data_IF_623319007775
#
_entry.id   IF_623319007775
#
_cell.length_a   1.000
_cell.length_b   1.000
_cell.length_c   1.000
_cell.angle_alpha   90.00
_cell.angle_beta   90.00
_cell.angle_gamma   90.00
#
_symmetry.space_group_name_H-M   'P 1'
#
loop_
_entity.id
_entity.type
_entity.pdbx_description
1 polymer ?
#
# COMPACT_ATOMS: atom_id res chain seq x y z
N UNK A 1 -10.47 -6.20 4.55
CA UNK A 1 -9.83 -7.57 5.65
C UNK A 1 -8.31 -6.66 6.17
N UNK A 2 -7.95 -5.72 5.39
CA UNK A 2 -6.76 -5.34 5.99
C UNK A 2 -7.09 -4.22 6.84
N UNK A 3 -8.10 -3.78 7.04
CA UNK A 3 -8.25 -2.96 8.51
C UNK A 3 -9.12 -3.50 9.55
N UNK A 4 -9.99 -4.61 9.02
CA UNK A 4 -10.55 -5.67 10.61
C UNK A 4 -8.97 -6.48 11.10
N UNK A 5 -8.54 -6.84 10.24
CA UNK A 5 -7.01 -7.13 11.15
C UNK A 5 -6.32 -6.54 12.00
N UNK A 6 -6.10 -5.35 11.47
CA UNK A 6 -5.38 -4.23 12.47
C UNK A 6 -5.99 -3.81 13.78
N UNK A 7 -7.12 -3.81 13.34
CA UNK A 7 -8.62 -3.72 14.41
C UNK A 7 -8.53 -4.82 15.97
N UNK A 8 -8.47 -5.48 14.76
CA UNK A 8 -8.54 -7.10 16.04
C UNK A 8 -7.08 -7.78 16.37
N UNK A 9 -6.01 -7.39 15.74
CA UNK A 9 -4.84 -7.83 15.82
C UNK A 9 -3.60 -6.98 16.26
N UNK A 10 -4.02 -5.76 15.93
CA UNK A 10 -2.90 -4.31 16.26
C UNK A 10 -3.35 -3.72 17.58
N UNK A 11 -2.59 -2.52 17.45
CA UNK A 11 -3.01 -1.30 18.36
C UNK A 11 -4.30 -0.72 18.80
N UNK A 12 -5.22 -1.43 17.82
CA UNK A 12 -6.40 -0.63 17.19
C UNK A 12 -6.06 0.85 16.84
N UNK A 13 -5.68 1.81 16.49
CA UNK A 13 -5.51 2.42 15.69
C UNK A 13 -6.23 2.30 14.10
N UNK A 14 -6.55 1.11 13.50
CA UNK A 14 -6.78 0.85 12.41
C UNK A 14 -5.69 1.19 11.09
N UNK A 15 -6.06 0.53 10.30
CA UNK A 15 -5.10 1.07 8.82
C UNK A 15 -4.23 0.18 8.66
N UNK A 16 -3.96 0.21 7.50
CA UNK A 16 -2.78 -0.61 6.54
C UNK A 16 -1.26 -0.19 5.87
N UNK A 17 -0.86 0.06 6.63
CA UNK A 17 0.36 0.85 6.44
C UNK A 17 1.11 0.41 5.43
N UNK A 18 0.88 -1.05 4.89
CA UNK A 18 1.15 -1.73 3.55
C UNK A 18 0.52 -3.59 3.34
N UNK A 19 0.12 -3.98 2.59
CA UNK A 19 -0.24 -4.97 2.24
C UNK A 19 0.35 -5.68 0.90
N UNK A 20 0.35 -6.76 0.89
CA UNK A 20 1.38 -7.49 -0.15
C UNK A 20 0.01 -9.18 -0.66
N UNK A 21 0.09 -9.18 -1.54
CA UNK A 21 -0.95 -10.31 -1.88
C UNK A 21 -0.09 -10.97 -3.13
N UNK A 22 0.32 -12.15 -2.94
CA UNK A 22 0.47 -12.85 -4.04
C UNK A 22 -0.52 -13.62 -4.53
N UNK A 23 -0.51 -14.19 -6.09
CA UNK A 23 -1.39 -14.57 -6.95
C UNK A 23 -0.68 -15.24 -8.06
N UNK A 24 -0.86 -16.38 -9.05
CA UNK A 24 -0.52 -17.11 -10.05
C UNK A 24 -0.23 -15.76 -10.89
N UNK A 25 1.00 -15.97 -11.52
CA UNK A 25 1.87 -14.91 -12.12
C UNK A 25 2.19 -13.46 -11.45
N UNK A 26 1.95 -13.33 -10.67
CA UNK A 26 2.46 -11.92 -9.61
C UNK A 26 2.08 -12.00 -8.41
N UNK A 27 2.68 -10.31 -8.24
CA UNK A 27 2.16 -9.47 -6.29
C UNK A 27 2.24 -7.94 -6.78
N UNK A 28 0.67 -8.39 -6.03
CA UNK A 28 0.09 -6.92 -5.72
C UNK A 28 0.80 -6.36 -4.41
N UNK A 29 1.54 -5.11 -4.50
CA UNK A 29 1.69 -4.09 -3.55
C UNK A 29 1.48 -3.20 -3.25
N UNK A 30 1.03 -2.96 -2.02
CA UNK A 30 0.30 -1.85 -1.47
C UNK A 30 0.85 -0.76 -0.74
N UNK A 31 0.93 0.11 -0.26
CA UNK A 31 1.29 1.33 0.49
C UNK A 31 0.11 2.47 0.63
N UNK A 32 0.18 3.14 1.63
CA UNK A 32 -0.20 4.69 1.90
C UNK A 32 0.60 5.70 1.27
N UNK A 33 0.11 6.33 0.40
CA UNK A 33 0.75 7.55 -0.02
C UNK A 33 0.02 8.54 0.15
N UNK A 34 -0.39 9.09 1.39
CA UNK A 34 -1.16 10.38 1.24
C UNK A 34 -2.78 10.22 2.17
N UNK A 35 -2.82 11.16 2.73
CA UNK A 35 -4.61 11.08 3.22
C UNK A 35 -5.25 10.78 2.15
N UNK A 36 -6.30 9.64 2.71
CA UNK A 36 -7.25 9.32 1.55
C UNK A 36 -6.63 8.25 0.01
N UNK A 37 -5.22 8.13 0.09
CA UNK A 37 -4.55 7.57 -0.77
C UNK A 37 -3.83 6.26 -0.71
N UNK A 38 -3.49 5.50 -2.11
CA UNK A 38 -2.61 4.44 -1.24
C UNK A 38 -2.22 4.28 -3.04
N UNK A 39 -0.35 3.90 -3.13
CA UNK A 39 0.12 3.52 -4.73
C UNK A 39 -0.01 2.27 -4.39
N UNK A 40 -0.78 1.45 -5.54
CA UNK A 40 -0.49 -0.06 -5.53
C UNK A 40 0.10 -0.36 -7.19
N UNK A 41 0.94 -1.61 -7.28
CA UNK A 41 2.14 -1.91 -7.77
C UNK A 41 2.47 -3.21 -8.35
N UNK A 42 1.82 -3.84 -9.27
CA UNK A 42 1.70 -5.08 -9.67
C UNK A 42 3.20 -5.71 -9.99
N UNK A 43 3.71 -6.74 -10.24
CA UNK A 43 4.97 -7.23 -10.46
C UNK A 43 4.79 -8.86 -10.72
N UNK A 44 6.12 -9.31 -11.52
CA UNK A 44 6.24 -10.59 -11.43
C UNK A 44 6.47 -10.92 -10.07
N UNK A 45 6.79 -12.31 -10.36
CA UNK A 45 6.54 -13.24 -9.37
C UNK A 45 8.15 -13.54 -8.87
N UNK A 46 9.45 -13.21 -9.51
CA UNK A 46 10.58 -13.03 -9.27
C UNK A 46 11.02 -11.76 -8.98
N UNK A 47 10.37 -10.65 -8.91
CA UNK A 47 10.73 -9.48 -8.25
C UNK A 47 11.13 -9.37 -7.51
N UNK A 48 12.13 -8.83 -6.67
CA UNK A 48 13.07 -8.34 -5.60
C UNK A 48 11.91 -7.46 -5.12
N UNK A 49 11.12 -8.23 -3.35
CA UNK A 49 10.05 -7.20 -2.57
C UNK A 49 10.90 -6.21 -1.96
N UNK A 50 12.07 -6.64 -1.44
CA UNK A 50 12.63 -5.49 -0.90
C UNK A 50 12.76 -4.35 -2.03
N UNK A 51 13.60 -4.42 -3.16
CA UNK A 51 13.24 -3.13 -4.53
C UNK A 51 12.39 -2.82 -4.51
N UNK A 52 11.21 -3.95 -4.82
CA UNK A 52 10.09 -2.85 -4.87
C UNK A 52 9.72 -1.95 -4.10
N UNK A 53 9.32 -2.44 -3.15
CA UNK A 53 9.39 -1.56 -1.15
C UNK A 53 10.19 -0.63 -1.64
N UNK A 54 11.18 -0.47 -1.51
CA UNK A 54 12.47 0.98 -1.41
C UNK A 54 12.09 1.97 -2.34
N UNK A 55 11.55 1.52 -4.00
CA UNK A 55 11.29 2.49 -5.06
C UNK A 55 9.81 3.05 -4.67
N UNK A 56 8.96 2.12 -3.97
CA UNK A 56 7.68 2.49 -3.56
C UNK A 56 7.48 3.71 -3.04
N UNK A 57 8.14 3.66 -1.50
CA UNK A 57 8.72 4.40 -0.72
C UNK A 57 9.20 6.03 -1.49
N UNK A 58 10.45 5.62 -1.81
CA UNK A 58 10.93 6.92 -3.09
C UNK A 58 9.68 7.38 -3.70
N UNK A 59 8.99 7.18 -4.03
CA UNK A 59 7.72 7.69 -5.20
C UNK A 59 6.83 8.05 -4.33
N UNK A 60 6.69 6.97 -2.94
CA UNK A 60 5.55 7.85 -2.27
C UNK A 60 6.44 9.43 -1.38
N UNK A 61 7.67 8.98 -0.67
CA UNK A 61 8.42 10.91 -0.40
C UNK A 61 8.36 11.93 -1.61
N UNK A 62 8.51 11.60 -3.12
CA UNK A 62 8.08 12.66 -4.26
C UNK A 62 6.89 12.63 -4.20
N UNK A 63 5.54 12.13 -4.06
CA UNK A 63 4.72 12.64 -4.93
C UNK A 63 3.91 12.88 -3.29
N UNK A 64 4.17 12.59 -2.27
CA UNK A 64 3.00 12.84 -1.03
C UNK A 64 2.60 13.71 -1.09
N UNK A 65 2.71 15.01 -1.25
CA UNK A 65 1.56 16.70 -1.63
C UNK A 65 1.01 16.61 -2.73
N UNK A 66 1.04 15.65 -4.00
CA UNK A 66 0.13 15.31 -5.22
C UNK A 66 -0.72 14.35 -4.99
N UNK A 67 -0.09 13.20 -4.26
CA UNK A 67 -1.07 12.03 -4.17
C UNK A 67 -2.23 12.53 -3.16
N UNK A 68 -2.75 13.04 -2.60
CA UNK A 68 -4.04 13.10 -1.71
C UNK A 68 -5.15 13.12 -2.36
N UNK A 69 -6.07 12.67 -1.66
CA UNK A 69 -7.18 12.22 -2.52
C UNK A 69 -8.50 12.47 -1.43
N UNK A 70 -9.75 13.45 -1.29
CA UNK A 70 -10.17 13.91 -1.30
C UNK A 70 -11.37 12.44 -0.88
N UNK A 71 -12.38 12.48 0.36
CA UNK A 71 -13.27 10.99 -0.04
C UNK A 71 -14.31 11.32 -0.79
N UNK A 72 -14.33 9.82 -1.53
CA UNK A 72 -15.17 10.15 -2.47
C UNK A 72 -16.58 10.08 -2.63
N UNK A 73 -17.39 10.98 -2.35
CA UNK A 73 -18.78 11.05 -1.99
C UNK A 73 -19.44 10.15 -2.81
N UNK A 74 -20.17 9.07 -2.48
CA UNK A 74 -20.87 8.13 -3.15
C UNK A 74 -22.71 8.88 -2.80
#
# INVERSE_FOLDING_TARGET
LSHGASVEFGDGTGGVRSAMAEFYGGVLFIVEAGEGAHLAVVTAEDADAGLVGHNMSELVEQLGEHLTALPRNS
#
